data_IF_510849612637
#
_entry.id   IF_510849612637
#
_cell.length_a   1.000
_cell.length_b   1.000
_cell.length_c   1.000
_cell.angle_alpha   90.00
_cell.angle_beta   90.00
_cell.angle_gamma   90.00
#
_symmetry.space_group_name_H-M   'P 1'
#
loop_
_entity.id
_entity.type
_entity.pdbx_description
1 polymer ?
#
# COMPACT_ATOMS: atom_id res chain seq x y z
N UNK A 1 -21.33 -23.47 25.04
CA UNK A 1 -21.24 -22.43 23.95
C UNK A 1 -20.76 -21.41 24.42
N UNK A 2 -20.05 -21.00 22.74
CA UNK A 2 -18.84 -20.74 22.58
C UNK A 2 -17.68 -19.94 22.93
N UNK A 3 -16.64 -20.05 22.43
CA UNK A 3 -15.34 -18.96 23.02
C UNK A 3 -15.52 -17.70 22.81
N UNK A 4 -15.89 -16.85 24.06
CA UNK A 4 -15.52 -15.62 23.43
C UNK A 4 -14.06 -15.09 23.20
N UNK A 5 -13.64 -15.17 22.08
CA UNK A 5 -12.59 -14.83 20.81
C UNK A 5 -11.99 -13.22 21.96
N UNK A 6 -12.20 -13.23 22.71
CA UNK A 6 -11.27 -11.46 23.61
C UNK A 6 -10.07 -12.01 24.06
N UNK A 7 -8.92 -11.70 23.27
CA UNK A 7 -7.72 -11.56 23.54
C UNK A 7 -6.80 -11.33 22.18
N UNK A 8 -6.72 -10.60 21.18
CA UNK A 8 -5.94 -10.55 20.90
C UNK A 8 -5.00 -9.15 20.48
N UNK A 9 -5.55 -7.98 20.92
CA UNK A 9 -5.04 -6.87 20.45
C UNK A 9 -5.35 -5.43 22.11
N UNK A 10 -4.37 -5.17 22.79
CA UNK A 10 -4.68 -4.18 24.10
C UNK A 10 -5.32 -3.25 23.46
N UNK A 11 -6.40 -2.38 24.77
CA UNK A 11 -7.48 -1.33 24.28
C UNK A 11 -7.00 -0.58 23.97
N UNK A 12 -5.62 -0.04 23.82
CA UNK A 12 -5.05 1.39 23.49
C UNK A 12 -4.99 1.95 22.09
N UNK A 13 -5.77 0.29 21.00
CA UNK A 13 -5.77 0.96 19.77
C UNK A 13 -6.97 0.87 19.08
N UNK A 14 -7.69 1.01 19.97
CA UNK A 14 -9.20 1.68 19.02
C UNK A 14 -9.28 2.85 18.46
N UNK A 15 -8.30 3.68 18.54
CA UNK A 15 -8.42 4.76 17.61
C UNK A 15 -7.47 4.76 16.56
N UNK A 16 -6.77 3.52 16.31
CA UNK A 16 -5.73 4.22 14.91
C UNK A 16 -6.02 3.40 14.01
N UNK A 17 -6.70 4.08 12.82
CA UNK A 17 -6.71 3.55 11.20
C UNK A 17 -5.98 2.38 10.91
N UNK A 18 -6.36 1.09 10.90
CA UNK A 18 -5.29 0.76 9.95
C UNK A 18 -4.68 0.82 8.75
N UNK A 19 -3.43 0.41 8.78
CA UNK A 19 -2.61 0.64 7.90
C UNK A 19 -2.38 -0.69 6.51
N UNK A 20 -2.43 0.26 5.46
CA UNK A 20 -1.61 -0.76 4.12
C UNK A 20 -1.41 -0.18 3.49
N UNK A 21 -0.15 -0.53 2.76
CA UNK A 21 0.83 0.11 2.02
C UNK A 21 0.67 -0.73 0.91
N UNK A 22 0.57 -0.09 -0.32
CA UNK A 22 0.31 -0.50 -1.72
C UNK A 22 1.84 -0.82 -2.98
N UNK A 23 1.79 -1.59 -3.00
CA UNK A 23 2.92 -1.38 -3.91
C UNK A 23 2.83 -2.46 -4.97
N UNK A 24 3.46 -1.81 -6.22
CA UNK A 24 3.87 -2.28 -7.93
C UNK A 24 4.19 -0.95 -8.43
N UNK A 25 4.62 -1.02 -9.76
CA UNK A 25 5.25 -0.34 -10.52
C UNK A 25 6.01 -0.98 -11.59
N UNK A 26 6.88 0.05 -12.48
CA UNK A 26 7.76 -0.25 -14.10
C UNK A 26 7.25 -0.21 -15.18
N UNK A 27 5.68 -0.36 -14.94
CA UNK A 27 4.40 -0.02 -16.09
C UNK A 27 3.33 0.86 -15.59
N UNK A 28 2.51 2.04 -16.11
CA UNK A 28 1.53 2.36 -16.09
C UNK A 28 0.35 0.99 -15.37
N UNK A 29 0.17 -0.18 -16.47
CA UNK A 29 -1.11 -1.01 -16.08
C UNK A 29 -0.45 -1.44 -14.59
N UNK A 30 0.54 -1.38 -14.26
CA UNK A 30 0.59 -2.66 -12.70
C UNK A 30 0.36 -1.74 -11.50
N UNK A 31 0.60 -0.10 -12.08
CA UNK A 31 0.02 0.87 -10.51
C UNK A 31 -1.65 1.18 -10.97
N UNK A 32 -2.05 1.21 -12.07
CA UNK A 32 -3.82 1.38 -12.45
C UNK A 32 -4.19 1.06 -11.66
N UNK A 33 -4.40 -0.29 -11.05
CA UNK A 33 -5.00 -0.94 -10.35
C UNK A 33 -5.11 -0.56 -8.86
N UNK A 34 -4.00 0.00 -8.06
CA UNK A 34 -3.78 0.48 -7.08
C UNK A 34 -4.30 1.56 -6.74
N UNK A 35 -4.47 2.36 -8.05
CA UNK A 35 -5.23 3.68 -7.83
C UNK A 35 -6.23 3.88 -7.81
N UNK A 36 -7.11 2.83 -8.47
CA UNK A 36 -8.37 2.68 -8.32
C UNK A 36 -8.69 2.47 -7.07
N UNK A 37 -8.26 1.24 -5.97
CA UNK A 37 -8.22 0.72 -4.96
C UNK A 37 -8.59 1.85 -3.61
N UNK A 38 -7.26 2.91 -3.95
CA UNK A 38 -7.24 3.90 -2.98
C UNK A 38 -8.15 4.86 -2.08
N UNK A 39 -8.87 5.33 -3.46
CA UNK A 39 -10.48 5.81 -2.48
C UNK A 39 -11.62 5.37 -1.65
N UNK A 40 -11.52 3.90 -2.07
CA UNK A 40 -12.24 2.97 -1.65
C UNK A 40 -11.80 2.38 0.06
N UNK A 41 -10.20 2.19 -0.28
CA UNK A 41 -9.90 1.93 0.94
C UNK A 41 -9.68 2.85 1.98
N UNK A 42 -9.53 4.82 1.88
CA UNK A 42 -9.64 5.54 2.60
C UNK A 42 -10.99 5.88 2.83
N UNK A 43 -11.75 5.61 2.06
CA UNK A 43 -13.30 5.80 2.57
C UNK A 43 -13.85 4.66 3.78
N UNK A 44 -13.31 3.40 3.26
CA UNK A 44 -12.92 2.32 4.98
C UNK A 44 -12.49 2.77 5.88
N UNK A 45 -11.85 3.72 5.90
CA UNK A 45 -10.89 4.56 6.89
C UNK A 45 -9.67 3.58 7.09
N UNK A 46 -8.58 3.44 6.23
CA UNK A 46 -7.42 3.02 6.12
C UNK A 46 -6.83 4.01 5.87
N UNK A 47 -5.22 4.07 6.40
CA UNK A 47 -4.56 4.47 6.31
C UNK A 47 -3.34 3.98 5.03
N UNK A 48 -3.74 4.92 3.79
CA UNK A 48 -2.88 4.34 3.03
C UNK A 48 -1.80 5.41 2.43
N UNK A 49 -0.79 4.17 2.07
CA UNK A 49 0.71 4.89 1.69
C UNK A 49 1.07 3.89 0.52
N UNK A 50 2.07 4.33 -0.27
CA UNK A 50 2.93 3.63 -1.52
C UNK A 50 4.09 3.62 -1.44
N UNK A 51 4.48 2.48 -1.81
CA UNK A 51 5.85 2.21 -1.77
C UNK A 51 6.42 1.44 -3.51
N UNK A 52 7.32 2.46 -4.17
CA UNK A 52 7.61 2.02 -5.45
C UNK A 52 8.97 2.84 -5.95
N UNK A 53 9.94 2.14 -6.95
CA UNK A 53 11.02 3.30 -7.83
C UNK A 53 10.73 4.71 -7.54
N UNK A 54 12.09 5.27 -7.15
CA UNK A 54 12.87 6.68 -6.64
C UNK A 54 12.07 7.04 -8.46
N UNK A 55 12.85 5.84 -9.12
CA UNK A 55 12.86 6.50 -10.65
C UNK A 55 11.39 6.17 -11.53
N UNK A 56 10.38 5.77 -11.14
CA UNK A 56 9.57 4.97 -11.46
C UNK A 56 8.44 5.73 -11.73
N UNK A 57 7.54 5.61 -12.93
CA UNK A 57 5.83 6.33 -13.44
C UNK A 57 4.90 6.12 -12.16
N UNK A 58 5.19 5.48 -11.35
CA UNK A 58 4.48 5.07 -10.04
C UNK A 58 4.17 6.38 -8.98
N UNK A 59 5.46 6.74 -8.73
CA UNK A 59 5.55 8.10 -8.01
C UNK A 59 4.94 9.49 -8.39
N UNK A 60 5.07 9.61 -10.05
CA UNK A 60 4.06 10.44 -10.59
C UNK A 60 2.91 10.44 -10.48
N UNK A 61 2.45 8.96 -10.65
CA UNK A 61 0.96 8.73 -10.65
C UNK A 61 0.26 8.61 -9.29
N UNK A 62 1.08 8.42 -8.34
CA UNK A 62 0.38 8.09 -6.82
C UNK A 62 0.57 9.53 -6.44
N UNK A 63 1.71 10.60 -6.46
CA UNK A 63 2.13 11.81 -6.16
C UNK A 63 0.44 12.34 -6.86
N UNK A 64 0.09 12.16 -7.65
CA UNK A 64 -1.23 12.63 -8.31
C UNK A 64 -2.48 12.59 -7.91
N UNK A 65 -2.92 11.44 -6.52
CA UNK A 65 -3.61 10.95 -5.71
C UNK A 65 -3.60 11.46 -4.37
N UNK A 66 -2.42 12.23 -3.70
CA UNK A 66 -2.13 12.75 -2.76
C UNK A 66 -1.98 11.94 -1.47
N UNK A 67 -1.23 10.58 -1.97
CA UNK A 67 -1.08 9.98 -0.54
C UNK A 67 0.40 9.78 -0.30
N UNK A 68 0.91 9.38 0.80
CA UNK A 68 2.52 9.45 1.03
C UNK A 68 2.89 8.13 0.12
N UNK A 69 4.13 8.43 -0.08
CA UNK A 69 5.22 8.12 -1.79
C UNK A 69 6.15 8.02 -0.88
N UNK A 70 6.79 6.31 -0.97
CA UNK A 70 7.92 6.06 0.00
C UNK A 70 8.97 5.57 -1.43
N UNK A 71 9.66 6.65 -1.86
CA UNK A 71 10.87 5.94 -2.94
C UNK A 71 11.98 5.35 -2.58
N UNK A 72 11.98 3.90 -2.90
CA UNK A 72 12.88 2.67 -2.81
C UNK A 72 14.20 2.88 -4.05
N UNK A 73 15.16 2.47 -4.03
CA UNK A 73 15.68 1.76 -5.01
C UNK A 73 15.54 0.63 -5.29
N UNK A 74 14.87 0.47 -6.58
CA UNK A 74 14.66 -0.88 -7.46
C UNK A 74 14.93 -0.70 -8.59
N UNK A 75 15.06 -2.42 -8.69
CA UNK A 75 15.78 -3.08 -10.32
C UNK A 75 14.86 -4.11 -10.66
N UNK A 76 14.81 -4.67 -12.07
CA UNK A 76 14.43 -5.35 -12.73
C UNK A 76 15.06 -6.91 -11.80
N UNK A 77 14.62 -7.94 -11.32
CA UNK A 77 14.65 -8.81 -11.36
C UNK A 77 15.16 -9.74 -12.02
N UNK A 78 16.55 -10.22 -11.73
CA UNK A 78 17.19 -10.61 -13.00
C UNK A 78 17.68 -12.28 -12.96
N UNK A 79 16.86 -12.93 -13.86
CA UNK A 79 16.96 -14.66 -13.64
C UNK A 79 17.96 -15.50 -14.32
N UNK A 80 19.30 -15.11 -13.32
CA UNK A 80 20.15 -16.25 -13.49
C UNK A 80 19.96 -17.65 -13.23
N UNK A 81 19.31 -17.80 -12.64
CA UNK A 81 18.47 -19.40 -12.26
C UNK A 81 17.73 -19.50 -13.32
N UNK A 82 18.67 -19.82 -14.48
CA UNK A 82 17.72 -20.91 -15.69
C UNK A 82 19.16 -21.94 -16.15
#
# INVERSE_FOLDING_TARGET
MGATNQTKYPSNLENQKPKIVLTGGGTAGHVSPNLALIPSLEAEGWNVEYIGSSQGIEKQLVEQVGIPYHGISSGKLRRYFS
#
